data_IF_403657130575
#
_entry.id   IF_403657130575
#
_cell.length_a   1.000
_cell.length_b   1.000
_cell.length_c   1.000
_cell.angle_alpha   90.00
_cell.angle_beta   90.00
_cell.angle_gamma   90.00
#
_symmetry.space_group_name_H-M   'P 1'
#
loop_
_entity.id
_entity.type
_entity.pdbx_description
1 polymer ?
#
# COMPACT_ATOMS: atom_id res chain seq x y z
N UNK A 1 32.33 -16.70 30.51
CA UNK A 1 31.25 -17.22 30.18
C UNK A 1 29.94 -16.47 31.66
N UNK A 2 29.28 -15.56 31.35
CA UNK A 2 28.29 -14.75 32.06
C UNK A 2 27.34 -15.81 32.46
N UNK A 3 27.43 -16.36 33.84
CA UNK A 3 26.39 -17.10 34.65
C UNK A 3 24.67 -16.84 34.61
N UNK A 4 24.67 -15.33 34.58
CA UNK A 4 23.11 -14.95 34.22
C UNK A 4 22.80 -14.89 32.93
N UNK A 5 23.64 -14.66 31.43
CA UNK A 5 23.33 -15.14 30.28
C UNK A 5 23.03 -16.94 30.20
N UNK A 6 23.72 -17.66 31.19
CA UNK A 6 23.29 -18.81 30.92
C UNK A 6 22.16 -19.14 31.52
N UNK A 7 22.09 -18.67 32.65
CA UNK A 7 20.88 -18.93 33.50
C UNK A 7 19.58 -18.40 32.97
N UNK A 8 19.42 -17.13 32.28
CA UNK A 8 18.44 -17.21 31.31
C UNK A 8 18.28 -18.04 30.27
N UNK A 9 19.25 -18.07 29.26
CA UNK A 9 19.38 -19.27 28.05
C UNK A 9 18.38 -20.49 28.88
N UNK A 10 18.90 -20.68 29.74
CA UNK A 10 18.41 -22.16 30.19
C UNK A 10 16.76 -22.22 30.98
N UNK A 11 16.49 -20.92 31.10
CA UNK A 11 14.86 -20.95 31.76
C UNK A 11 14.21 -20.61 30.75
N UNK A 12 14.56 -20.02 29.28
CA UNK A 12 14.17 -19.57 27.88
C UNK A 12 14.15 -21.23 27.81
N UNK A 13 14.57 -21.86 27.22
CA UNK A 13 14.90 -23.50 26.87
C UNK A 13 13.61 -24.06 27.52
N UNK A 14 13.40 -24.05 29.19
CA UNK A 14 12.52 -24.49 30.06
C UNK A 14 10.87 -24.06 29.77
N UNK A 15 11.24 -22.86 29.28
CA UNK A 15 9.48 -22.54 28.95
C UNK A 15 9.36 -22.92 27.46
N UNK A 16 9.67 -22.97 26.29
CA UNK A 16 9.88 -23.34 25.27
C UNK A 16 9.40 -24.89 25.78
N UNK A 17 10.00 -25.58 25.99
CA UNK A 17 9.62 -27.38 26.51
C UNK A 17 8.43 -27.25 27.16
N UNK A 18 8.32 -26.76 28.21
CA UNK A 18 6.50 -26.36 28.79
C UNK A 18 5.47 -26.53 28.17
N UNK A 19 5.91 -25.02 26.85
CA UNK A 19 4.73 -24.85 25.92
C UNK A 19 4.93 -25.71 25.00
N UNK A 20 5.17 -26.88 24.48
CA UNK A 20 5.35 -27.84 23.29
C UNK A 20 4.35 -28.92 23.85
N UNK A 21 3.63 -29.10 23.22
CA UNK A 21 2.62 -30.35 23.40
C UNK A 21 3.12 -31.13 22.58
N UNK A 22 3.01 -32.13 23.27
CA UNK A 22 3.92 -33.70 22.61
C UNK A 22 2.91 -34.61 21.86
N UNK A 23 2.39 -33.89 21.36
CA UNK A 23 1.19 -34.60 20.62
C UNK A 23 0.92 -33.46 19.46
N UNK A 24 0.31 -34.07 18.06
CA UNK A 24 0.40 -32.95 16.63
C UNK A 24 -0.93 -32.76 16.36
N UNK A 25 -1.42 -31.63 16.43
CA UNK A 25 -2.93 -31.68 16.32
C UNK A 25 -3.11 -31.91 14.61
N UNK A 26 -3.85 -32.80 14.44
CA UNK A 26 -4.22 -32.79 13.18
C UNK A 26 -6.23 -32.81 12.98
N UNK A 27 -6.36 -32.72 12.08
CA UNK A 27 -7.90 -32.03 11.18
C UNK A 27 -7.91 -33.36 9.70
N UNK A 28 -9.12 -33.10 9.56
CA UNK A 28 -9.20 -33.71 7.79
C UNK A 28 -10.25 -32.44 7.17
N UNK A 29 -9.88 -32.59 5.88
CA UNK A 29 -10.61 -31.83 4.73
C UNK A 29 -11.90 -32.16 4.47
N UNK A 30 -13.31 -32.11 4.66
CA UNK A 30 -14.05 -32.40 4.86
C UNK A 30 -15.15 -32.00 3.13
N UNK A 31 -14.50 -30.89 2.58
CA UNK A 31 -15.28 -30.63 1.59
C UNK A 31 -13.97 -29.39 1.05
N UNK A 32 -14.12 -29.18 -0.49
CA UNK A 32 -13.87 -27.90 -1.07
C UNK A 32 -14.97 -27.58 -2.14
N UNK A 33 -15.26 -25.80 -2.00
CA UNK A 33 -16.39 -25.63 -2.47
C UNK A 33 -15.56 -24.18 -3.02
N UNK A 34 -15.03 -24.01 -4.49
CA UNK A 34 -14.57 -23.17 -5.11
C UNK A 34 -13.33 -22.35 -4.34
N UNK A 35 -13.22 -21.37 -4.38
CA UNK A 35 -12.06 -21.13 -3.06
C UNK A 35 -12.10 -21.25 -1.46
N UNK A 36 -12.78 -22.11 -1.06
CA UNK A 36 -12.66 -22.33 0.50
C UNK A 36 -12.99 -23.44 0.44
N UNK A 37 -12.24 -24.28 1.56
CA UNK A 37 -12.21 -25.44 2.10
C UNK A 37 -12.52 -25.55 3.34
N UNK A 38 -13.32 -26.23 3.49
CA UNK A 38 -13.71 -27.15 4.74
C UNK A 38 -12.91 -27.83 5.50
N UNK A 39 -12.24 -27.78 6.97
CA UNK A 39 -12.04 -28.72 7.61
C UNK A 39 -12.63 -29.38 8.57
N UNK A 40 -12.29 -30.27 9.42
CA UNK A 40 -13.18 -30.75 10.90
C UNK A 40 -11.82 -31.32 11.63
N UNK A 41 -12.08 -31.27 13.03
CA UNK A 41 -11.34 -32.09 14.09
C UNK A 41 -10.30 -31.45 14.41
N UNK A 42 -10.22 -30.11 13.99
CA UNK A 42 -8.92 -28.99 14.69
C UNK A 42 -9.77 -27.90 14.92
N UNK A 43 -9.38 -27.12 15.89
CA UNK A 43 -10.00 -25.81 16.45
C UNK A 43 -8.67 -24.98 16.35
N UNK A 44 -8.85 -23.92 15.57
CA UNK A 44 -7.79 -22.88 15.32
C UNK A 44 -8.57 -21.21 15.22
N UNK A 45 -7.89 -20.41 15.23
CA UNK A 45 -8.17 -19.36 15.16
C UNK A 45 -8.05 -18.41 13.89
N UNK A 46 -8.98 -17.50 13.82
CA UNK A 46 -9.13 -16.55 12.38
C UNK A 46 -7.46 -16.27 12.17
N UNK A 47 -6.81 -16.53 11.01
CA UNK A 47 -5.57 -16.34 10.43
C UNK A 47 -4.66 -17.48 10.85
N UNK A 48 -4.61 -18.03 11.67
CA UNK A 48 -3.89 -19.23 11.59
C UNK A 48 -3.20 -19.80 10.22
N UNK A 49 -2.36 -20.11 10.00
CA UNK A 49 -1.74 -20.99 8.65
C UNK A 49 -2.29 -22.59 9.19
N UNK A 50 -2.75 -23.34 8.45
CA UNK A 50 -2.42 -24.30 8.27
C UNK A 50 -2.08 -25.11 6.74
N UNK A 51 -1.56 -26.27 6.80
CA UNK A 51 -0.87 -27.04 5.63
C UNK A 51 -1.99 -28.44 5.29
N UNK A 52 -1.61 -28.50 4.43
CA UNK A 52 -3.26 -29.95 4.33
C UNK A 52 -2.03 -30.77 3.21
N UNK A 53 -2.00 -31.66 3.81
CA UNK A 53 -1.47 -32.73 2.86
C UNK A 53 -2.31 -33.59 1.38
N UNK A 54 -1.57 -33.26 0.15
CA UNK A 54 -2.04 -33.56 -0.76
C UNK A 54 -1.51 -35.43 -1.12
N UNK A 55 -0.60 -35.92 -1.51
CA UNK A 55 -0.02 -36.92 -1.45
C UNK A 55 1.58 -36.69 -1.43
N UNK A 56 2.07 -38.03 -0.64
CA UNK A 56 3.46 -37.77 -0.38
C UNK A 56 3.77 -36.67 0.18
N UNK A 57 4.69 -36.45 0.29
CA UNK A 57 5.20 -35.00 0.80
C UNK A 57 4.84 -33.48 0.30
N UNK A 58 4.12 -33.47 -0.48
CA UNK A 58 3.49 -32.32 -0.81
C UNK A 58 2.26 -31.54 -0.28
N UNK A 59 2.55 -30.63 0.36
CA UNK A 59 2.06 -29.64 1.01
C UNK A 59 1.20 -28.51 0.41
N UNK A 60 0.03 -27.95 0.62
CA UNK A 60 -0.13 -26.59 -0.13
C UNK A 60 -0.98 -25.98 1.72
N UNK A 61 -0.29 -25.13 1.70
CA UNK A 61 0.06 -23.60 2.47
C UNK A 61 -1.70 -22.89 2.33
N UNK A 62 -2.69 -23.19 3.46
CA UNK A 62 -3.53 -22.32 3.43
C UNK A 62 -3.62 -21.89 4.79
N UNK A 63 -4.69 -20.79 4.74
CA UNK A 63 -5.16 -19.59 6.43
C UNK A 63 -6.77 -19.91 6.88
N UNK A 64 -7.33 -20.22 7.53
CA UNK A 64 -8.29 -20.24 8.59
C UNK A 64 -9.44 -18.98 8.11
N UNK A 65 -10.34 -18.51 7.82
CA UNK A 65 -10.86 -17.70 7.07
C UNK A 65 -11.59 -17.21 7.70
N UNK A 66 -12.54 -18.59 8.52
CA UNK A 66 -14.02 -18.48 9.29
C UNK A 66 -14.21 -20.05 9.90
N UNK A 67 -14.71 -19.54 10.61
CA UNK A 67 -15.55 -21.04 10.80
C UNK A 67 -17.23 -21.16 11.46
N UNK A 68 -17.72 -22.06 11.61
CA UNK A 68 -19.24 -22.67 12.13
C UNK A 68 -19.44 -23.52 12.60
N UNK A 69 -19.53 -23.48 14.14
CA UNK A 69 -19.64 -24.75 14.86
C UNK A 69 -18.04 -25.15 15.44
N UNK A 70 -18.34 -26.52 14.67
CA UNK A 70 -16.93 -27.69 14.91
C UNK A 70 -16.90 -27.65 13.10
N UNK A 71 -16.29 -26.53 12.22
CA UNK A 71 -16.33 -26.68 10.75
C UNK A 71 -15.08 -25.27 10.78
N UNK A 72 -14.00 -25.47 9.80
CA UNK A 72 -13.47 -24.47 9.45
C UNK A 72 -13.22 -24.12 8.28
N UNK A 73 -13.01 -23.02 8.12
CA UNK A 73 -13.25 -22.32 6.49
C UNK A 73 -11.82 -22.11 6.11
N UNK A 74 -11.05 -22.17 5.45
CA UNK A 74 -10.23 -22.24 5.07
C UNK A 74 -9.68 -21.82 3.47
N UNK A 75 -8.66 -20.62 3.53
CA UNK A 75 -8.67 -20.80 1.83
C UNK A 75 -6.92 -20.87 2.06
N UNK A 76 -6.91 -21.42 0.22
CA UNK A 76 -5.53 -21.52 0.02
C UNK A 76 -4.92 -20.34 -0.59
N UNK A 77 -3.39 -20.10 -0.30
CA UNK A 77 -2.32 -19.56 -0.78
C UNK A 77 -2.12 -19.38 -1.96
N UNK A 78 -1.88 -20.90 -2.44
CA UNK A 78 -1.41 -21.43 -3.82
C UNK A 78 -3.11 -22.19 -4.11
N UNK A 79 -2.09 -22.83 -5.29
CA UNK A 79 -2.97 -23.43 -6.11
C UNK A 79 -3.48 -25.41 -5.29
N UNK A 80 -4.71 -25.51 -5.04
CA UNK A 80 -5.14 -26.56 -4.84
C UNK A 80 -5.17 -27.90 -5.53
N UNK A 81 -4.37 -28.49 -6.82
CA UNK A 81 -4.27 -28.98 -7.58
C UNK A 81 -4.01 -30.90 -7.23
N UNK A 82 -4.91 -31.37 -6.96
CA UNK A 82 -4.49 -32.99 -6.47
C UNK A 82 -5.01 -33.25 -4.95
N UNK A 83 -5.42 -32.13 -4.11
CA UNK A 83 -6.08 -32.26 -3.23
C UNK A 83 -7.48 -33.18 -2.83
N UNK A 84 -7.71 -34.07 -1.93
CA UNK A 84 -8.45 -35.13 -1.92
C UNK A 84 -9.16 -35.00 -0.81
N UNK A 85 -10.51 -35.29 -0.95
CA UNK A 85 -11.46 -35.48 0.53
C UNK A 85 -10.95 -35.84 1.68
N UNK A 86 -11.09 -35.83 3.04
CA UNK A 86 -10.39 -36.74 3.97
C UNK A 86 -8.66 -36.34 4.46
N UNK A 87 -8.03 -35.14 3.21
CA UNK A 87 -6.45 -34.57 3.45
C UNK A 87 -6.31 -34.61 5.05
N UNK A 88 -5.15 -34.82 5.31
CA UNK A 88 -4.41 -34.08 6.54
C UNK A 88 -4.17 -32.61 6.63
N UNK A 89 -5.26 -32.10 7.54
CA UNK A 89 -5.13 -30.83 8.03
C UNK A 89 -3.87 -30.66 9.15
N UNK A 90 -2.64 -30.12 8.82
CA UNK A 90 -1.78 -29.74 9.83
C UNK A 90 -2.04 -28.47 10.51
N UNK A 91 -2.15 -27.97 11.81
CA UNK A 91 -1.77 -26.07 11.64
C UNK A 91 -0.11 -26.11 11.19
N UNK A 92 0.19 -24.94 10.84
CA UNK A 92 1.21 -24.25 10.93
C UNK A 92 1.51 -23.78 12.07
N UNK A 93 2.23 -24.26 12.87
CA UNK A 93 3.02 -23.33 14.25
C UNK A 93 3.34 -22.49 14.09
N UNK A 94 3.22 -21.35 14.13
CA UNK A 94 4.41 -19.86 14.25
C UNK A 94 6.11 -20.40 14.91
N UNK A 95 6.86 -20.68 14.20
CA UNK A 95 8.48 -20.65 14.23
C UNK A 95 8.79 -20.38 15.50
N UNK A 96 9.17 -20.58 16.80
CA UNK A 96 9.25 -20.25 17.81
C UNK A 96 11.30 -20.57 17.50
N UNK A 97 11.77 -19.70 17.06
CA UNK A 97 13.13 -19.91 17.24
C UNK A 97 13.61 -20.42 17.97
N UNK A 98 14.66 -21.49 17.70
CA UNK A 98 15.44 -21.90 19.44
C UNK A 98 15.91 -20.72 20.43
N UNK A 99 15.72 -21.13 21.73
CA UNK A 99 16.70 -19.72 22.62
C UNK A 99 18.02 -19.72 21.47
N UNK A 100 18.69 -18.49 21.64
CA UNK A 100 19.75 -17.93 21.37
C UNK A 100 20.77 -17.74 22.44
N UNK A 101 21.86 -17.87 22.82
CA UNK A 101 22.46 -18.14 24.07
C UNK A 101 23.36 -16.63 24.00
N UNK A 102 22.45 -15.63 25.38
CA UNK A 102 22.65 -14.32 25.23
C UNK A 102 21.80 -13.22 24.77
N UNK A 103 20.40 -14.01 23.57
CA UNK A 103 19.40 -13.28 23.31
C UNK A 103 18.17 -13.35 24.22
N UNK A 104 17.96 -12.33 24.27
CA UNK A 104 16.03 -12.03 25.31
C UNK A 104 14.94 -12.04 23.64
N UNK A 105 14.99 -13.16 24.10
CA UNK A 105 13.52 -13.27 22.73
C UNK A 105 12.42 -12.60 23.32
N UNK A 106 11.79 -11.54 21.84
CA UNK A 106 10.81 -10.93 22.06
C UNK A 106 9.69 -11.81 22.66
N UNK A 107 8.82 -11.10 23.87
CA UNK A 107 7.89 -12.11 24.12
C UNK A 107 6.98 -11.80 23.23
N UNK A 108 6.36 -12.71 22.88
CA UNK A 108 5.51 -12.96 21.94
C UNK A 108 3.92 -13.68 22.67
N UNK A 109 3.52 -12.79 23.44
CA UNK A 109 2.70 -12.67 24.14
C UNK A 109 1.32 -12.12 23.73
N UNK A 110 1.26 -11.62 22.70
CA UNK A 110 0.10 -11.44 21.56
C UNK A 110 -0.29 -12.16 20.47
N UNK A 111 -1.81 -12.37 20.23
CA UNK A 111 -1.96 -13.27 19.01
C UNK A 111 -0.87 -12.48 17.40
N UNK A 112 -1.03 -11.10 17.27
CA UNK A 112 -0.49 -10.71 16.17
C UNK A 112 1.54 -10.99 16.23
N UNK A 113 1.78 -11.65 17.39
CA UNK A 113 2.85 -11.54 17.55
C UNK A 113 3.20 -13.42 16.53
N UNK A 114 2.38 -14.28 16.93
CA UNK A 114 2.07 -15.82 16.88
C UNK A 114 1.55 -15.65 15.05
N UNK A 115 1.19 -14.50 14.12
CA UNK A 115 0.67 -14.41 12.82
C UNK A 115 2.07 -14.88 12.04
N UNK A 116 1.93 -15.14 10.11
CA UNK A 116 2.53 -15.71 9.57
C UNK A 116 4.41 -14.63 9.76
N UNK A 117 5.21 -15.10 9.90
CA UNK A 117 6.42 -14.11 9.94
C UNK A 117 6.92 -14.33 8.66
N UNK A 118 7.23 -13.15 7.78
CA UNK A 118 7.85 -13.05 6.79
C UNK A 118 9.07 -12.12 6.74
N UNK A 119 10.21 -12.58 5.93
CA UNK A 119 11.72 -11.95 5.61
C UNK A 119 11.52 -10.42 5.79
N UNK A 120 12.33 -9.62 6.22
CA UNK A 120 12.33 -8.24 5.85
C UNK A 120 14.11 -8.17 6.06
N UNK A 121 14.26 -6.94 5.65
CA UNK A 121 15.51 -6.61 6.05
C UNK A 121 16.24 -5.45 4.38
N UNK A 122 17.43 -5.13 4.64
CA UNK A 122 17.91 -4.89 3.51
C UNK A 122 18.56 -5.71 2.18
N UNK A 123 18.45 -6.91 2.40
CA UNK A 123 17.97 -8.00 1.44
C UNK A 123 17.72 -8.00 0.33
N UNK A 124 15.93 -7.10 1.24
CA UNK A 124 15.18 -7.11 -0.19
C UNK A 124 15.10 -6.06 -1.07
N UNK A 125 16.43 -5.48 -1.21
CA UNK A 125 16.57 -4.07 -1.54
C UNK A 125 16.92 -4.83 -3.29
N UNK A 126 16.04 -4.36 -4.33
CA UNK A 126 16.63 -4.68 -5.62
C UNK A 126 15.55 -5.86 -6.26
N UNK A 127 14.70 -6.47 -5.47
CA UNK A 127 14.35 -7.79 -5.09
C UNK A 127 12.73 -7.65 -5.73
N UNK A 128 11.90 -8.57 -6.22
CA UNK A 128 10.93 -8.85 -6.48
C UNK A 128 10.30 -10.21 -5.83
N UNK A 129 8.92 -9.72 -5.18
CA UNK A 129 8.93 -11.17 -4.15
C UNK A 129 7.17 -11.21 -4.27
N UNK A 130 6.41 -12.51 -3.42
CA UNK A 130 5.24 -12.36 -3.45
C UNK A 130 4.96 -12.10 -2.25
N UNK A 131 3.73 -12.35 -2.11
CA UNK A 131 3.39 -11.98 -0.74
C UNK A 131 3.39 -13.16 0.15
N UNK A 132 4.29 -14.12 0.29
CA UNK A 132 4.63 -15.25 1.04
C UNK A 132 6.24 -15.11 1.50
N UNK A 133 6.95 -13.91 0.37
CA UNK A 133 8.59 -13.75 0.61
C UNK A 133 9.22 -14.31 -0.10
N UNK A 134 8.48 -14.96 -1.24
CA UNK A 134 9.27 -15.50 -2.13
C UNK A 134 9.22 -14.80 -3.50
N UNK A 135 10.67 -15.16 -3.93
CA UNK A 135 11.33 -14.53 -4.96
C UNK A 135 11.02 -14.97 -6.53
N UNK A 136 10.48 -13.93 -7.15
CA UNK A 136 10.10 -13.96 -8.64
C UNK A 136 10.67 -13.29 -9.69
N UNK A 137 12.19 -12.48 -9.16
CA UNK A 137 12.77 -11.97 -10.09
C UNK A 137 14.11 -13.52 -10.46
N UNK A 138 13.86 -14.59 -10.26
CA UNK A 138 14.84 -15.75 -10.67
C UNK A 138 16.52 -14.96 -10.40
N UNK A 139 16.60 -14.73 -9.33
CA UNK A 139 17.57 -14.37 -8.63
C UNK A 139 18.29 -15.07 -7.48
N UNK A 140 16.95 -16.03 -7.68
CA UNK A 140 17.62 -17.11 -6.22
C UNK A 140 17.06 -16.91 -4.80
N UNK A 141 17.06 -17.64 -3.83
CA UNK A 141 16.38 -17.12 -2.70
C UNK A 141 17.37 -16.10 -1.64
N UNK A 142 16.29 -15.27 -1.31
CA UNK A 142 16.04 -14.10 -0.16
C UNK A 142 17.07 -15.18 0.84
N UNK A 143 18.14 -14.41 1.21
CA UNK A 143 19.13 -14.68 2.95
C UNK A 143 18.58 -13.98 3.85
N UNK A 144 17.48 -13.31 4.33
CA UNK A 144 17.23 -12.66 5.30
C UNK A 144 17.48 -13.01 6.97
N UNK A 145 18.07 -12.20 7.37
CA UNK A 145 18.37 -12.28 9.02
C UNK A 145 17.30 -11.78 9.56
N UNK A 146 16.31 -10.92 9.65
CA UNK A 146 15.39 -10.36 10.37
C UNK A 146 13.73 -10.94 9.39
N UNK A 147 12.71 -11.23 10.22
CA UNK A 147 11.73 -11.57 10.04
C UNK A 147 10.87 -10.81 10.84
N UNK A 148 9.77 -9.98 9.99
CA UNK A 148 8.24 -9.54 10.85
C UNK A 148 7.60 -9.99 10.48
N UNK A 149 6.13 -9.84 11.50
CA UNK A 149 4.93 -10.63 11.23
C UNK A 149 4.17 -9.28 10.28
N UNK A 150 3.07 -10.50 9.47
CA UNK A 150 2.14 -9.66 8.83
C UNK A 150 1.16 -9.15 9.32
N UNK A 151 0.90 -9.63 10.47
CA UNK A 151 -0.11 -8.57 11.41
C UNK A 151 0.78 -7.84 12.20
N UNK A 152 0.88 -6.40 12.35
CA UNK A 152 1.39 -5.39 12.83
C UNK A 152 0.86 -5.35 14.00
N UNK A 153 1.49 -4.77 15.24
CA UNK A 153 0.95 -4.10 16.27
C UNK A 153 0.61 -2.85 15.88
N UNK A 154 -0.69 -2.24 16.67
CA UNK A 154 -1.19 -0.63 15.87
C UNK A 154 -0.15 0.01 16.96
N UNK A 155 0.57 0.94 16.14
CA UNK A 155 1.47 2.00 16.75
C UNK A 155 0.03 2.91 17.51
N UNK A 156 0.52 3.50 19.15
CA UNK A 156 -0.68 3.99 19.51
C UNK A 156 -0.69 5.99 18.45
N UNK A 157 -1.58 5.86 18.46
CA UNK A 157 -2.00 7.28 17.74
C UNK A 157 -0.92 8.45 18.09
N UNK A 158 -1.57 8.44 19.72
CA UNK A 158 -0.70 9.84 20.42
C UNK A 158 0.93 9.33 20.50
N UNK A 159 1.85 8.37 20.10
CA UNK A 159 2.93 8.54 19.98
C UNK A 159 3.88 8.70 19.31
N UNK A 160 2.64 8.90 17.92
CA UNK A 160 3.44 9.21 16.69
C UNK A 160 3.87 10.91 16.41
N UNK A 161 5.02 11.00 15.80
CA UNK A 161 5.06 12.28 15.44
C UNK A 161 4.58 12.62 14.29
N UNK A 162 3.61 14.51 14.83
CA UNK A 162 3.07 15.48 14.17
C UNK A 162 3.74 15.35 12.88
N UNK A 163 2.86 15.65 11.41
CA UNK A 163 3.55 15.39 10.45
C UNK A 163 3.95 17.36 10.09
N UNK A 164 5.63 17.74 9.84
CA UNK A 164 6.01 18.55 10.49
C UNK A 164 7.10 19.10 9.10
N UNK A 165 7.46 17.89 8.62
CA UNK A 165 8.51 18.07 7.29
C UNK A 165 7.97 17.77 6.19
N UNK A 166 8.38 18.39 4.63
CA UNK A 166 8.17 17.95 3.48
C UNK A 166 8.69 16.68 3.29
N UNK A 167 7.88 15.98 2.39
CA UNK A 167 8.49 14.80 1.61
C UNK A 167 8.47 15.37 0.10
N UNK A 168 9.98 15.88 -0.73
CA UNK A 168 9.60 15.75 -1.89
C UNK A 168 9.48 14.34 -2.61
N UNK A 169 8.26 14.82 -3.57
CA UNK A 169 8.26 13.77 -4.79
C UNK A 169 8.58 13.92 -6.15
N UNK A 170 9.16 14.62 -6.20
CA UNK A 170 9.99 15.19 -7.61
C UNK A 170 8.86 15.78 -8.46
N UNK A 171 7.69 15.66 -8.28
CA UNK A 171 6.71 16.43 -9.20
C UNK A 171 6.06 17.68 -8.86
N UNK A 172 6.59 18.66 -9.79
CA UNK A 172 6.64 19.60 -9.79
C UNK A 172 4.83 20.67 -9.03
N UNK A 173 3.92 19.71 -10.02
CA UNK A 173 2.45 20.63 -9.57
C UNK A 173 2.42 19.47 -8.35
N UNK A 174 2.41 18.72 -7.66
CA UNK A 174 2.54 18.22 -6.39
C UNK A 174 3.36 18.96 -5.59
N UNK A 175 4.64 18.80 -5.62
CA UNK A 175 5.62 19.49 -4.74
C UNK A 175 4.74 20.93 -4.68
N UNK A 176 4.25 21.88 -5.44
CA UNK A 176 4.09 23.72 -5.08
C UNK A 176 2.87 23.60 -4.60
N UNK A 177 1.60 22.83 -5.50
CA UNK A 177 0.31 22.98 -5.20
C UNK A 177 -0.71 22.05 -4.27
N UNK A 178 0.15 20.62 -3.92
CA UNK A 178 -0.81 20.21 -3.29
C UNK A 178 0.48 19.27 -2.07
N UNK A 179 1.43 20.00 -1.08
CA UNK A 179 2.55 19.50 -1.09
C UNK A 179 2.24 18.55 -0.33
N UNK A 180 3.01 17.10 -0.04
CA UNK A 180 3.15 16.20 0.69
C UNK A 180 4.38 16.57 2.04
N UNK A 181 3.77 15.89 2.88
CA UNK A 181 4.62 15.41 4.04
C UNK A 181 5.26 14.32 4.41
N UNK A 182 6.02 13.85 5.32
CA UNK A 182 6.58 12.94 5.95
C UNK A 182 5.33 12.46 6.74
N UNK A 183 5.25 10.79 6.79
CA UNK A 183 4.29 10.29 7.29
C UNK A 183 2.85 10.40 6.55
N UNK A 184 2.72 11.12 5.86
CA UNK A 184 1.59 11.51 5.05
C UNK A 184 0.68 9.82 4.24
N UNK A 185 -0.36 10.10 4.54
CA UNK A 185 -1.24 8.88 3.22
C UNK A 185 -2.43 9.32 2.61
N UNK A 186 -2.00 9.31 1.20
CA UNK A 186 -2.56 9.96 0.17
C UNK A 186 -3.22 8.87 -0.71
N UNK A 187 -4.82 9.39 -1.07
CA UNK A 187 -5.21 8.22 -2.32
C UNK A 187 -4.61 8.80 -3.44
N UNK A 188 -4.09 7.81 -4.64
CA UNK A 188 -4.25 8.51 -5.83
C UNK A 188 -5.47 8.15 -6.84
N UNK A 189 -6.30 8.39 -7.00
CA UNK A 189 -7.69 8.10 -7.74
C UNK A 189 -7.43 8.33 -9.08
N UNK A 190 -7.64 7.47 -9.84
CA UNK A 190 -7.50 6.95 -11.34
C UNK A 190 -8.35 6.00 -12.14
N UNK A 191 -8.80 6.54 -13.14
CA UNK A 191 -9.25 5.57 -14.46
C UNK A 191 -8.18 4.68 -14.97
N UNK A 192 -8.58 4.06 -15.81
CA UNK A 192 -7.53 3.15 -16.56
C UNK A 192 -7.08 4.22 -17.79
N UNK A 193 -5.92 4.08 -18.41
CA UNK A 193 -5.17 4.55 -19.48
C UNK A 193 -4.86 6.42 -19.07
N UNK A 194 -4.89 6.81 -17.89
CA UNK A 194 -4.56 8.20 -17.66
C UNK A 194 -3.64 8.48 -17.19
N UNK A 195 -2.49 7.76 -17.27
CA UNK A 195 -0.82 7.90 -16.70
C UNK A 195 -0.87 7.22 -15.37
N UNK A 196 -1.58 7.11 -14.77
CA UNK A 196 -1.02 6.33 -12.96
C UNK A 196 -0.08 5.63 -12.86
N UNK A 197 0.56 4.50 -13.91
CA UNK A 197 1.67 3.79 -13.53
C UNK A 197 2.77 4.92 -13.94
N UNK A 198 2.73 6.05 -15.12
CA UNK A 198 4.05 6.42 -15.40
C UNK A 198 4.08 7.23 -13.83
N UNK A 199 3.20 7.77 -13.18
CA UNK A 199 3.27 8.60 -12.02
C UNK A 199 3.77 8.27 -11.34
N UNK A 200 3.26 7.04 -10.85
CA UNK A 200 3.72 6.34 -10.07
C UNK A 200 5.28 5.76 -9.94
N UNK A 201 5.90 5.46 -11.46
CA UNK A 201 7.40 5.17 -11.86
C UNK A 201 8.37 6.69 -11.39
N UNK A 202 7.54 7.95 -11.75
CA UNK A 202 8.25 8.98 -11.60
C UNK A 202 8.57 9.17 -9.83
N UNK A 203 7.58 8.97 -9.40
CA UNK A 203 7.42 9.36 -7.93
C UNK A 203 8.59 8.23 -7.16
N UNK A 204 8.57 7.04 -7.70
CA UNK A 204 9.42 5.70 -7.13
C UNK A 204 11.22 6.09 -7.60
N UNK A 205 11.07 7.20 -8.51
CA UNK A 205 12.27 7.35 -8.95
C UNK A 205 12.66 8.62 -8.18
N UNK A 206 11.95 9.65 -8.15
CA UNK A 206 12.11 10.82 -8.10
C UNK A 206 12.27 11.64 -6.57
N UNK A 207 11.24 10.74 -5.36
CA UNK A 207 10.94 10.93 -4.14
C UNK A 207 12.00 10.98 -3.26
N UNK A 208 12.56 11.82 -2.56
CA UNK A 208 13.59 11.77 -1.62
C UNK A 208 13.37 10.73 -0.43
N UNK A 209 13.47 9.64 -0.31
CA UNK A 209 12.92 8.71 0.54
C UNK A 209 14.19 7.90 0.88
N UNK A 210 14.86 7.38 1.93
CA UNK A 210 15.60 6.08 2.41
C UNK A 210 15.11 5.21 1.38
N UNK A 211 14.35 4.56 1.32
CA UNK A 211 13.28 3.18 0.93
C UNK A 211 12.19 3.43 0.13
N UNK A 212 12.04 2.41 -0.95
CA UNK A 212 10.89 2.56 -1.49
C UNK A 212 10.17 1.21 -1.03
N UNK A 213 9.15 0.73 -1.18
CA UNK A 213 8.30 -0.54 -1.20
C UNK A 213 6.81 -0.13 -2.11
N UNK A 214 7.16 -0.90 -2.98
CA UNK A 214 5.48 -0.79 -3.67
C UNK A 214 5.37 -2.10 -3.98
N UNK A 215 3.75 -2.16 -3.49
CA UNK A 215 2.94 -3.28 -3.41
C UNK A 215 1.81 -3.12 -4.82
N UNK A 216 1.87 -4.56 -5.40
CA UNK A 216 1.80 -4.44 -6.54
C UNK A 216 -0.03 -5.38 -6.91
N UNK A 217 -0.85 -5.13 -6.53
CA UNK A 217 -1.94 -5.82 -5.63
C UNK A 217 -2.97 -6.77 -6.96
N UNK A 218 -3.11 -7.04 -7.60
CA UNK A 218 -4.25 -7.82 -8.65
C UNK A 218 -4.64 -6.86 -9.52
N UNK A 219 -3.09 -6.49 -10.34
CA UNK A 219 -2.63 -6.18 -11.43
C UNK A 219 -2.41 -7.35 -12.43
N UNK A 220 -2.45 -6.92 -13.85
CA UNK A 220 -2.21 -8.66 -14.27
C UNK A 220 -0.56 -8.48 -14.25
N UNK A 221 -0.16 -9.75 -14.70
CA UNK A 221 0.93 -10.19 -14.89
C UNK A 221 1.75 -9.43 -15.84
N UNK A 222 1.64 -8.91 -17.05
CA UNK A 222 2.11 -8.13 -17.55
C UNK A 222 2.47 -6.30 -17.37
N UNK A 223 1.41 -6.24 -16.92
CA UNK A 223 1.27 -5.04 -15.98
C UNK A 223 2.19 -4.66 -15.23
N UNK A 224 3.00 -5.94 -13.92
CA UNK A 224 3.47 -6.03 -13.42
C UNK A 224 5.08 -6.05 -13.72
N UNK A 225 5.53 -6.35 -15.15
CA UNK A 225 6.43 -6.70 -15.24
C UNK A 225 6.69 -5.64 -16.15
N UNK A 226 5.82 -4.92 -16.93
CA UNK A 226 6.47 -3.27 -17.42
C UNK A 226 6.36 -2.21 -16.28
N UNK A 227 5.45 -2.47 -15.52
CA UNK A 227 5.68 -1.12 -14.10
C UNK A 227 7.20 -1.62 -13.92
N UNK A 228 7.43 -2.67 -13.65
CA UNK A 228 9.40 -2.98 -13.11
C UNK A 228 10.15 -2.68 -13.95
N UNK A 229 10.34 -3.16 -15.44
CA UNK A 229 11.01 -2.67 -16.46
C UNK A 229 11.17 -1.33 -17.02
N UNK A 230 9.86 -0.86 -17.42
CA UNK A 230 9.98 0.55 -18.17
C UNK A 230 9.58 1.85 -17.30
N UNK A 231 8.62 1.66 -15.81
CA UNK A 231 8.44 2.57 -15.25
C UNK A 231 9.01 2.91 -14.05
N UNK A 232 9.37 1.63 -13.58
CA UNK A 232 10.46 1.89 -12.03
C UNK A 232 12.37 1.97 -12.30
N UNK A 233 12.27 1.16 -13.79
CA UNK A 233 14.00 0.80 -14.23
C UNK A 233 14.74 0.63 -13.07
N UNK A 234 15.99 0.02 -13.67
CA UNK A 234 17.09 -0.50 -12.76
C UNK A 234 17.37 0.56 -11.75
N UNK A 235 17.47 1.48 -12.12
CA UNK A 235 17.89 2.85 -10.68
C UNK A 235 16.43 2.96 -10.10
N UNK A 236 15.22 2.75 -10.22
CA UNK A 236 14.43 2.99 -9.21
C UNK A 236 14.48 1.59 -8.64
N UNK A 237 14.18 -0.13 -9.04
CA UNK A 237 14.46 -0.93 -8.41
C UNK A 237 15.53 -1.35 -7.50
N UNK A 238 16.74 -1.05 -7.72
CA UNK A 238 17.75 -1.03 -7.04
C UNK A 238 18.21 -0.33 -5.37
N UNK A 239 16.52 0.69 -5.06
CA UNK A 239 16.33 1.13 -4.30
C UNK A 239 14.77 0.93 -3.50
N UNK A 240 14.20 -0.28 -4.02
CA UNK A 240 12.93 -0.63 -4.11
C UNK A 240 12.86 -1.87 -3.74
N UNK A 241 11.20 -2.10 -2.73
CA UNK A 241 11.27 -3.66 -2.67
C UNK A 241 9.70 -3.53 -3.34
N UNK A 242 9.95 -4.59 -3.97
CA UNK A 242 8.61 -5.02 -4.78
C UNK A 242 7.83 -6.11 -4.59
N UNK A 243 6.69 -5.92 -4.32
CA UNK A 243 6.06 -7.22 -3.71
C UNK A 243 4.70 -7.33 -4.85
N UNK A 244 4.39 -8.44 -5.11
CA UNK A 244 3.54 -8.41 -6.38
C UNK A 244 2.87 -9.36 -6.17
N UNK A 245 1.68 -9.57 -5.96
CA UNK A 245 0.76 -10.67 -5.95
C UNK A 245 -0.84 -10.30 -7.28
N UNK A 246 -0.53 -10.86 -8.22
CA UNK A 246 -1.07 -10.40 -9.52
C UNK A 246 -2.59 -11.13 -9.37
N UNK A 247 -3.31 -11.02 -10.67
CA UNK A 247 -4.72 -10.98 -10.53
C UNK A 247 -4.96 -12.41 -10.92
N UNK A 248 -3.98 -13.72 -10.92
CA UNK A 248 -4.06 -14.99 -11.10
C UNK A 248 -3.84 -15.70 -9.96
N UNK A 249 -3.43 -14.99 -9.18
CA UNK A 249 -3.14 -15.67 -7.72
C UNK A 249 -4.52 -15.80 -6.63
N UNK A 250 -4.35 -16.40 -5.40
CA UNK A 250 -5.84 -16.28 -4.91
C UNK A 250 -5.75 -14.96 -4.04
N UNK A 251 -7.36 -14.73 -3.66
CA UNK A 251 -7.83 -13.38 -3.08
C UNK A 251 -6.81 -13.21 -1.65
N UNK A 252 -6.63 -14.03 -1.05
CA UNK A 252 -5.66 -14.37 0.03
C UNK A 252 -4.45 -14.22 0.06
N UNK A 253 -4.10 -14.53 -1.18
CA UNK A 253 -2.57 -13.78 -1.47
C UNK A 253 -2.42 -12.78 -2.03
N UNK A 254 -3.25 -12.02 -2.24
CA UNK A 254 -3.46 -10.49 -2.64
C UNK A 254 -3.74 -9.55 -1.29
N UNK A 255 -4.71 -10.25 -0.41
CA UNK A 255 -4.75 -9.76 1.01
C UNK A 255 -3.19 -9.33 1.74
N UNK A 256 -2.79 -10.78 1.52
CA UNK A 256 -1.13 -11.12 2.02
C UNK A 256 -0.19 -10.01 1.71
N UNK A 257 -0.09 -9.80 0.05
CA UNK A 257 0.84 -9.32 -0.68
C UNK A 257 1.02 -7.77 0.00
N UNK A 258 -0.67 -6.97 0.35
CA UNK A 258 -0.57 -5.52 0.82
C UNK A 258 -0.43 -5.42 2.08
N UNK A 259 -0.21 -6.45 3.07
CA UNK A 259 -0.09 -6.85 4.39
C UNK A 259 1.81 -6.67 4.13
N UNK A 260 2.26 -7.49 3.25
CA UNK A 260 3.49 -8.00 3.79
C UNK A 260 4.26 -7.10 3.16
N UNK A 261 3.85 -5.87 1.70
CA UNK A 261 4.42 -4.70 1.51
C UNK A 261 4.35 -3.53 2.67
N UNK A 262 3.39 -3.75 3.34
CA UNK A 262 3.11 -2.46 4.54
C UNK A 262 3.82 -2.84 5.83
N UNK A 263 4.18 -4.41 6.04
CA UNK A 263 5.44 -5.18 6.53
C UNK A 263 6.57 -4.40 6.73
N UNK A 264 7.60 -4.72 5.67
CA UNK A 264 8.65 -4.30 5.22
C UNK A 264 8.59 -3.03 5.31
N UNK A 265 7.64 -1.71 5.03
CA UNK A 265 7.96 -0.27 5.24
C UNK A 265 8.22 -0.34 6.65
N UNK A 266 6.87 -0.73 7.64
CA UNK A 266 6.64 -0.88 8.84
C UNK A 266 8.46 -0.94 9.40
N UNK A 267 9.56 -2.06 9.07
CA UNK A 267 11.07 -2.49 9.24
C UNK A 267 11.04 -1.55 9.06
N UNK A 268 11.80 -0.55 7.89
CA UNK A 268 12.26 0.09 7.43
C UNK A 268 12.45 1.78 8.23
N UNK A 269 10.85 1.92 8.91
CA UNK A 269 10.32 3.04 9.74
C UNK A 269 11.03 2.65 11.34
N UNK A 270 10.91 1.34 11.26
CA UNK A 270 11.02 1.28 12.84
C UNK A 270 12.83 1.12 12.80
N UNK A 271 13.72 0.86 12.24
CA UNK A 271 15.17 1.04 11.75
C UNK A 271 15.42 3.12 11.94
N UNK A 272 14.77 3.63 11.92
CA UNK A 272 14.76 4.94 11.33
C UNK A 272 14.59 5.86 10.51
N UNK A 273 14.02 4.74 9.41
CA UNK A 273 14.00 5.24 7.35
C UNK A 273 13.15 6.13 7.54
N UNK A 274 13.05 6.67 6.30
CA UNK A 274 11.83 8.00 5.88
C UNK A 274 11.86 6.77 3.97
N UNK A 275 10.41 6.16 4.14
CA UNK A 275 9.85 5.37 3.43
C UNK A 275 8.74 6.02 2.60
N UNK A 276 9.25 5.52 1.15
CA UNK A 276 8.13 5.67 0.09
C UNK A 276 7.20 4.47 0.13
N UNK A 277 5.74 4.37 0.57
CA UNK A 277 5.26 3.40 0.03
C UNK A 277 4.21 3.40 -1.03
N UNK A 278 3.78 2.55 -1.65
CA UNK A 278 2.60 2.69 -3.10
C UNK A 278 2.29 1.32 -2.89
N UNK A 279 0.97 1.58 -2.64
CA UNK A 279 -0.16 0.42 -2.95
C UNK A 279 -0.89 0.87 -4.05
N UNK A 280 -0.65 -0.86 -4.97
CA UNK A 280 -1.52 -0.18 -6.08
C UNK A 280 -2.20 -1.52 -6.44
N UNK A 281 -3.46 -1.97 -5.88
CA UNK A 281 -4.57 -0.78 -5.58
C UNK A 281 -4.92 -1.04 -4.43
N UNK A 282 -5.61 -0.44 -3.87
CA UNK A 282 -6.62 -0.52 -2.47
C UNK A 282 -7.79 -0.80 -2.86
N UNK A 283 -8.41 -0.89 -4.01
CA UNK A 283 -9.31 -1.22 -5.02
C UNK A 283 -9.33 -2.50 -5.20
N UNK A 284 -7.80 -3.01 -5.48
CA UNK A 284 -7.98 -4.64 -5.56
C UNK A 284 -8.18 -5.48 -4.02
N UNK A 285 -7.34 -4.66 -3.21
CA UNK A 285 -7.15 -4.95 -1.90
C UNK A 285 -8.94 -5.38 -1.39
N UNK A 286 -9.35 -4.03 -1.89
CA UNK A 286 -10.77 -4.47 -1.42
C UNK A 286 -11.78 -5.40 -1.98
N UNK A 287 -11.64 -5.62 -3.12
CA UNK A 287 -12.36 -6.60 -3.93
C UNK A 287 -12.06 -7.94 -3.61
N UNK A 288 -10.60 -8.23 -3.38
CA UNK A 288 -10.26 -9.52 -2.52
C UNK A 288 -10.54 -9.77 -1.65
N UNK A 289 -10.98 -8.49 -1.03
CA UNK A 289 -11.86 -9.25 0.90
C UNK A 289 -13.62 -9.23 0.49
N UNK A 290 -13.83 -8.51 -0.76
CA UNK A 290 -15.10 -8.84 -1.10
C UNK A 290 -15.17 -10.27 -1.52
N UNK A 291 -14.35 -11.03 -1.95
CA UNK A 291 -13.95 -12.59 -2.83
C UNK A 291 -14.35 -13.22 -1.79
N UNK A 292 -13.17 -13.14 -1.08
CA UNK A 292 -12.92 -14.11 0.50
C UNK A 292 -14.90 -14.09 1.41
N UNK A 293 -15.12 -12.68 2.13
CA UNK A 293 -16.33 -12.65 2.39
C UNK A 293 -17.27 -13.31 2.11
N UNK A 294 -17.82 -12.43 0.35
CA UNK A 294 -18.92 -13.57 0.15
C UNK A 294 -18.62 -15.25 -0.43
N UNK A 295 -17.68 -15.74 0.05
CA UNK A 295 -17.52 -17.46 0.03
C UNK A 295 -17.62 -17.99 0.66
N UNK A 296 -17.43 -16.97 1.99
CA UNK A 296 -18.21 -17.70 3.67
C UNK A 296 -19.33 -17.04 4.19
N UNK A 297 -19.75 -16.69 3.25
CA UNK A 297 -21.22 -15.88 2.89
C UNK A 297 -21.65 -14.66 3.85
N UNK A 298 -20.98 -13.98 3.81
CA UNK A 298 -20.88 -12.66 4.48
C UNK A 298 -22.01 -12.06 3.25
N UNK A 299 -23.39 -11.23 3.80
CA UNK A 299 -24.02 -10.61 2.73
C UNK A 299 -23.38 -9.35 1.92
N UNK A 300 -23.31 -8.90 1.08
CA UNK A 300 -23.46 -7.66 0.59
C UNK A 300 -23.88 -6.71 0.87
N UNK A 301 -23.99 -5.72 1.95
CA UNK A 301 -24.99 -4.96 2.21
C UNK A 301 -24.41 -2.92 1.26
N UNK A 302 -23.58 -2.64 1.56
CA UNK A 302 -22.95 -1.41 0.96
C UNK A 302 -22.87 -1.90 -0.51
N UNK A 303 -23.71 -1.67 -1.60
CA UNK A 303 -23.19 -1.28 -2.92
C UNK A 303 -22.28 -2.33 -3.76
N UNK A 304 -22.35 -4.24 -2.61
CA UNK A 304 -22.23 -5.02 -3.51
C UNK A 304 -20.86 -5.30 -2.87
N UNK A 305 -20.86 -4.70 -1.93
CA UNK A 305 -19.28 -4.97 -0.66
C UNK A 305 -19.84 -5.23 0.76
N UNK A 306 -19.10 -6.12 1.27
CA UNK A 306 -19.51 -6.45 2.71
C UNK A 306 -19.43 -5.97 3.44
N UNK A 307 -19.62 -5.58 4.70
CA UNK A 307 -19.31 -4.78 5.97
C UNK A 307 -17.63 -4.99 6.29
N UNK A 308 -17.01 -6.12 6.22
CA UNK A 308 -15.95 -6.42 6.27
C UNK A 308 -15.05 -5.74 5.50
N UNK A 309 -14.98 -5.76 4.35
CA UNK A 309 -14.27 -4.39 3.47
C UNK A 309 -13.89 -2.90 3.67
N UNK A 310 -14.77 -2.68 4.18
CA UNK A 310 -14.75 -1.13 5.35
C UNK A 310 -14.34 -1.25 6.58
N UNK A 311 -13.89 -2.37 7.03
CA UNK A 311 -13.45 -2.61 8.57
C UNK A 311 -11.87 -3.01 8.19
N UNK A 312 -11.42 -3.83 7.42
CA UNK A 312 -10.14 -4.24 6.96
C UNK A 312 -8.92 -2.93 6.25
N UNK A 313 -10.29 -1.55 5.46
CA UNK A 313 -9.50 -0.46 4.51
C UNK A 313 -8.61 -0.02 5.76
N UNK A 314 -9.00 0.66 6.52
CA UNK A 314 -8.78 1.14 7.69
C UNK A 314 -7.32 0.73 8.44
N UNK A 315 -7.96 -0.59 9.03
CA UNK A 315 -6.72 -1.47 9.60
C UNK A 315 -5.30 -1.45 9.07
N UNK A 316 -5.56 -1.73 7.08
CA UNK A 316 -4.13 -1.36 6.08
C UNK A 316 -3.82 -0.14 6.32
N UNK A 317 -4.99 0.93 6.35
CA UNK A 317 -3.80 2.53 5.81
C UNK A 317 -3.75 2.92 7.05
N UNK A 318 -4.02 2.70 8.30
CA UNK A 318 -3.75 3.05 9.65
C UNK A 318 -2.17 2.46 9.93
N UNK A 319 -1.98 1.71 9.53
CA UNK A 319 0.06 1.15 9.71
C UNK A 319 0.56 2.14 9.15
N UNK A 320 0.60 2.61 7.77
CA UNK A 320 1.29 3.93 7.64
C UNK A 320 1.52 5.16 8.31
N UNK A 321 2.11 6.02 8.52
CA UNK A 321 2.55 7.32 9.40
C UNK A 321 4.21 7.48 9.86
N UNK A 322 3.87 8.69 10.28
CA UNK A 322 5.02 8.39 11.46
C UNK A 322 5.42 7.52 12.49
N UNK A 323 6.56 7.35 12.46
CA UNK A 323 6.68 6.58 13.83
C UNK A 323 6.79 7.43 15.27
N UNK A 324 7.63 6.93 16.02
CA UNK A 324 8.03 8.07 17.36
C UNK A 324 8.93 9.06 17.01
N UNK A 325 8.81 10.03 17.99
CA UNK A 325 9.85 11.24 17.45
C UNK A 325 10.89 11.10 17.21
N UNK A 326 11.59 11.59 16.16
CA UNK A 326 12.98 11.35 15.74
C UNK A 326 13.33 10.13 15.28
N UNK A 327 12.27 9.14 14.93
CA UNK A 327 12.38 7.74 14.05
C UNK A 327 12.26 7.86 12.97
N UNK A 328 11.69 6.76 12.19
CA UNK A 328 11.25 6.93 10.53
C UNK A 328 10.21 7.35 10.12
N UNK A 329 9.49 7.21 9.28
CA UNK A 329 8.00 7.52 8.68
C UNK A 329 7.81 6.70 7.47
N UNK A 330 6.47 6.36 7.52
CA UNK A 330 5.83 5.72 5.71
C UNK A 330 5.16 6.17 5.85
N UNK A 331 5.60 7.15 3.94
CA UNK A 331 4.64 8.43 3.66
C UNK A 331 4.14 7.41 2.36
N UNK A 332 2.63 7.46 2.39
CA UNK A 332 1.96 6.34 1.76
C UNK A 332 1.05 6.65 0.37
N UNK A 333 1.12 6.42 -0.71
CA UNK A 333 0.16 6.29 -2.05
C UNK A 333 -0.65 5.07 -1.99
N UNK A 334 -2.38 5.16 -1.64
CA UNK A 334 -2.85 4.14 -1.73
C UNK A 334 -3.81 4.83 -3.44
N UNK A 335 -3.18 3.95 -4.29
CA UNK A 335 -4.43 3.93 -5.42
C UNK A 335 -5.36 3.29 -5.52
N UNK A 336 -6.88 4.23 -6.26
CA UNK A 336 -7.86 3.82 -6.18
C UNK A 336 -8.41 3.94 -7.64
N UNK A 337 -8.96 2.95 -8.19
CA UNK A 337 -9.51 2.60 -9.40
C UNK A 337 -10.92 3.16 -9.52
N UNK A 338 -10.47 4.50 -10.02
CA UNK A 338 -12.49 4.84 -9.99
C UNK A 338 -13.03 4.76 -11.76
N UNK A 339 -13.66 3.86 -11.85
CA UNK A 339 -14.13 3.66 -12.85
C UNK A 339 -15.37 4.51 -13.72
N UNK A 340 -14.96 5.01 -14.60
CA UNK A 340 -15.78 5.99 -15.41
C UNK A 340 -16.26 7.74 -14.20
N UNK A 341 -14.92 8.13 -13.45
CA UNK A 341 -14.95 9.26 -12.49
C UNK A 341 -15.99 8.97 -11.86
N UNK A 342 -16.84 8.02 -11.35
CA UNK A 342 -17.71 7.91 -10.96
C UNK A 342 -17.88 8.23 -8.86
N UNK A 343 -18.26 9.19 -8.71
CA UNK A 343 -18.16 9.55 -7.60
C UNK A 343 -19.06 8.75 -6.21
N UNK A 344 -19.48 8.04 -7.17
CA UNK A 344 -20.29 7.12 -6.26
C UNK A 344 -19.79 6.07 -5.88
N UNK A 345 -18.68 5.66 -5.67
CA UNK A 345 -17.63 4.52 -5.55
C UNK A 345 -17.63 4.13 -4.58
N UNK A 346 -17.83 3.42 -3.63
CA UNK A 346 -17.65 3.09 -1.92
C UNK A 346 -16.39 3.18 -1.81
N UNK A 347 -15.52 2.50 -2.46
CA UNK A 347 -14.36 2.36 -2.14
C UNK A 347 -13.60 3.55 -2.22
N UNK A 348 -13.52 4.62 -3.38
CA UNK A 348 -13.22 6.07 -3.18
C UNK A 348 -13.86 6.74 -1.73
N UNK A 349 -14.93 6.83 -1.63
CA UNK A 349 -15.75 7.42 -0.65
C UNK A 349 -15.09 6.87 0.70
N UNK A 350 -14.94 5.46 1.07
CA UNK A 350 -14.08 5.06 2.24
C UNK A 350 -12.53 5.77 2.27
N UNK A 351 -12.13 5.93 1.05
CA UNK A 351 -10.80 6.15 0.68
C UNK A 351 -9.89 7.35 1.28
N UNK A 352 -11.24 8.75 0.86
CA UNK A 352 -11.13 9.68 0.95
C UNK A 352 -11.65 10.27 2.57
N UNK A 353 -12.50 9.15 3.54
CA UNK A 353 -12.70 9.58 3.95
C UNK A 353 -11.33 9.34 5.52
N UNK A 354 -10.64 8.55 5.15
CA UNK A 354 -9.71 7.65 6.17
C UNK A 354 -8.15 8.57 5.58
N UNK A 355 -7.97 8.90 4.29
CA UNK A 355 -6.95 9.17 4.08
C UNK A 355 -6.11 10.71 4.33
N UNK A 356 -5.18 11.40 4.63
CA UNK A 356 -5.04 12.24 4.89
C UNK A 356 -5.18 13.64 3.13
N UNK A 357 -5.65 13.20 2.18
CA UNK A 357 -6.18 13.96 1.15
C UNK A 357 -5.59 13.52 -0.01
N UNK A 358 -5.43 13.43 -1.07
CA UNK A 358 -5.89 12.49 -2.23
C UNK A 358 -5.11 13.56 -3.81
N UNK A 359 -4.61 12.49 -4.72
CA UNK A 359 -4.69 13.36 -6.02
C UNK A 359 -5.36 12.30 -7.11
N UNK A 360 -6.13 13.39 -7.87
CA UNK A 360 -7.20 12.94 -8.84
C UNK A 360 -6.50 13.06 -10.19
N UNK A 361 -6.47 12.31 -10.81
CA UNK A 361 -5.86 12.09 -12.70
C UNK A 361 -7.61 11.65 -13.49
N UNK A 362 -7.16 13.00 -13.83
CA UNK A 362 -8.66 13.05 -15.07
C UNK A 362 -8.29 12.18 -16.72
N UNK A 363 -9.24 11.87 -16.89
CA UNK A 363 -9.39 11.42 -18.48
C UNK A 363 -9.11 12.80 -19.32
N UNK A 364 -10.10 13.89 -19.01
CA UNK A 364 -10.17 15.20 -19.94
C UNK A 364 -8.83 15.57 -20.29
N UNK A 365 -7.83 15.94 -18.88
CA UNK A 365 -6.36 15.79 -18.81
C UNK A 365 -5.54 14.64 -20.21
N UNK A 366 -5.30 13.99 -19.58
CA UNK A 366 -4.82 12.76 -20.42
C UNK A 366 -5.20 12.63 -21.95
N UNK A 367 -6.48 12.79 -22.17
CA UNK A 367 -6.90 12.42 -23.76
C UNK A 367 -6.63 14.34 -24.65
N UNK A 368 -6.32 15.25 -23.75
CA UNK A 368 -5.84 16.66 -24.21
C UNK A 368 -3.66 16.39 -24.50
N UNK A 369 -3.59 15.17 -24.17
CA UNK A 369 -1.80 15.33 -24.40
C UNK A 369 -1.20 15.35 -22.62
N UNK A 370 -2.63 16.54 -21.60
CA UNK A 370 -1.54 16.86 -20.32
C UNK A 370 -0.63 15.66 -19.56
N UNK A 371 -0.01 15.76 -19.44
CA UNK A 371 0.86 14.66 -18.58
C UNK A 371 1.68 15.67 -17.75
N UNK A 372 1.74 15.18 -16.21
CA UNK A 372 0.83 14.45 -15.49
C UNK A 372 -0.63 15.08 -16.06
N UNK A 373 -1.24 14.29 -15.46
CA UNK A 373 -3.24 13.60 -15.68
C UNK A 373 -3.77 14.94 -14.61
N UNK A 374 -3.05 15.66 -13.65
CA UNK A 374 -3.28 15.37 -11.83
C UNK A 374 -4.37 16.96 -12.34
N UNK A 375 -5.91 16.86 -11.61
CA UNK A 375 -6.71 17.38 -11.86
C UNK A 375 -6.68 18.10 -10.17
N UNK A 376 -6.25 19.62 -10.16
CA UNK A 376 -5.61 20.36 -9.08
C UNK A 376 -6.75 20.93 -8.20
N UNK A 377 -7.84 21.28 -9.26
CA UNK A 377 -9.74 21.42 -8.72
C UNK A 377 -9.96 20.16 -7.43
N UNK A 378 -10.41 19.06 -8.58
CA UNK A 378 -10.55 17.98 -7.16
C UNK A 378 -9.31 17.30 -6.65
N UNK A 379 -8.47 17.69 -6.44
CA UNK A 379 -6.90 17.49 -5.64
C UNK A 379 -6.96 18.24 -4.19
N UNK A 380 -6.57 17.38 -3.54
CA UNK A 380 -5.82 18.42 -1.81
C UNK A 380 -5.14 17.75 -1.41
N UNK A 381 -4.21 18.07 -0.37
CA UNK A 381 -3.28 17.62 0.42
C UNK A 381 -4.20 18.49 2.02
N UNK A 382 -4.66 17.31 2.41
CA UNK A 382 -5.07 18.00 3.89
C UNK A 382 -4.16 18.58 4.90
N UNK A 383 -2.66 18.46 4.69
CA UNK A 383 -1.66 18.82 5.32
C UNK A 383 -0.66 19.85 5.56
N UNK A 384 -1.19 20.22 3.74
CA UNK A 384 -0.03 21.42 3.21
C UNK A 384 -0.14 22.79 3.98
N UNK A 385 -1.66 23.10 4.42
CA UNK A 385 -1.44 24.41 5.40
C UNK A 385 -0.81 24.43 6.57
N UNK A 386 -0.06 23.02 7.24
CA UNK A 386 1.34 22.65 8.47
C UNK A 386 2.16 23.01 7.70
N UNK A 387 2.68 22.52 6.53
CA UNK A 387 4.04 22.53 5.91
C UNK A 387 4.88 23.67 5.54
N UNK A 388 3.80 24.43 4.69
CA UNK A 388 3.81 25.41 3.81
C UNK A 388 3.77 26.84 4.08
N UNK A 389 4.80 27.73 4.34
CA UNK A 389 4.86 29.21 4.83
C UNK A 389 3.32 30.46 3.90
N UNK A 390 3.03 30.83 4.91
CA UNK A 390 1.83 31.45 4.67
C UNK A 390 1.58 32.10 3.22
N UNK A 391 2.64 32.76 2.64
CA UNK A 391 3.24 33.05 1.60
C UNK A 391 3.16 32.43 0.00
N UNK A 392 3.25 30.79 0.43
CA UNK A 392 3.40 29.91 -0.71
C UNK A 392 1.91 29.56 -0.52
N UNK A 393 0.96 29.35 0.65
CA UNK A 393 -0.29 28.89 0.74
C UNK A 393 -1.31 30.46 -0.49
N UNK A 394 -0.90 31.51 -0.08
CA UNK A 394 -1.63 32.32 -0.83
C UNK A 394 -1.42 32.25 -2.73
N UNK A 395 0.35 31.93 -2.90
CA UNK A 395 0.41 31.55 -4.60
C UNK A 395 -0.02 30.29 -4.87
N UNK A 396 -0.54 29.03 -4.15
CA UNK A 396 -1.11 28.23 -4.47
C UNK A 396 -2.69 28.62 -4.85
N UNK A 397 -3.17 29.54 -3.50
CA UNK A 397 -4.80 29.56 -4.05
C UNK A 397 -4.98 30.54 -5.23
N UNK A 398 -3.51 31.37 -5.76
CA UNK A 398 -4.16 32.48 -6.47
C UNK A 398 -3.69 31.73 -7.54
N UNK A 399 -3.13 30.53 -7.98
CA UNK A 399 -2.59 29.37 -8.58
C UNK A 399 -4.34 29.01 -9.38
N UNK A 400 -5.01 28.28 -8.24
CA UNK A 400 -6.24 27.60 -7.96
C UNK A 400 -7.35 28.52 -8.65
N UNK A 401 -7.39 29.68 -8.33
CA UNK A 401 -8.49 30.71 -8.93
C UNK A 401 -8.17 30.44 -9.95
N UNK A 402 -6.90 31.30 -10.81
CA UNK A 402 -6.49 31.75 -12.34
C UNK A 402 -6.88 30.65 -13.13
N UNK A 403 -6.34 29.16 -12.18
CA UNK A 403 -7.10 28.13 -13.16
C UNK A 403 -8.20 27.48 -13.53
N UNK A 404 -8.78 27.49 -12.49
CA UNK A 404 -10.40 27.24 -12.36
C UNK A 404 -11.41 28.40 -12.97
N UNK A 405 -11.06 29.09 -13.04
CA UNK A 405 -11.83 30.37 -13.82
C UNK A 405 -11.46 30.59 -15.21
N UNK A 406 -10.62 29.79 -15.50
CA UNK A 406 -9.99 29.57 -16.89
C UNK A 406 -10.91 28.57 -17.47
N UNK A 407 -11.02 27.41 -16.65
CA UNK A 407 -11.68 26.28 -17.02
C UNK A 407 -13.20 26.39 -17.12
N UNK A 408 -13.60 27.38 -16.20
CA UNK A 408 -15.24 27.09 -16.09
C UNK A 408 -15.60 28.02 -17.56
N UNK A 409 -15.09 28.77 -17.95
CA UNK A 409 -15.03 29.72 -18.86
C UNK A 409 -14.62 29.38 -20.77
N UNK A 410 -13.74 27.92 -20.70
CA UNK A 410 -13.59 27.36 -21.65
C UNK A 410 -14.17 27.19 -22.83
N UNK A 411 -14.94 26.75 -22.45
CA UNK A 411 -16.22 26.51 -23.86
C UNK A 411 -16.72 27.82 -24.15
N UNK A 412 -17.16 28.73 -23.21
CA UNK A 412 -17.70 30.32 -23.94
C UNK A 412 -16.01 31.16 -24.85
N UNK A 413 -14.91 30.13 -24.26
CA UNK A 413 -13.86 31.30 -24.94
C UNK A 413 -14.21 30.63 -26.58
N UNK A 414 -13.53 28.95 -26.30
CA UNK A 414 -13.81 28.05 -27.79
C UNK A 414 -14.84 29.05 -28.77
N UNK A 415 -16.24 29.27 -28.31
CA UNK A 415 -17.19 29.72 -29.15
C UNK A 415 -17.01 31.12 -29.88
N UNK A 416 -16.06 31.99 -28.90
CA UNK A 416 -15.88 33.09 -29.52
C UNK A 416 -17.07 34.57 -28.45
N UNK A 417 -17.35 33.74 -27.35
CA UNK A 417 -18.21 34.31 -26.75
C UNK A 417 -18.33 35.51 -25.72
N UNK A 418 -17.10 35.22 -25.27
CA UNK A 418 -16.47 36.35 -24.00
C UNK A 418 -15.62 37.77 -24.96
N UNK A 419 -16.17 38.28 -24.19
CA UNK A 419 -15.50 39.99 -24.29
C UNK A 419 -14.47 40.29 -23.75
N UNK A 420 -13.42 41.08 -23.84
CA UNK A 420 -12.50 41.05 -22.94
C UNK A 420 -12.85 42.28 -22.09
N UNK A 421 -12.57 42.75 -20.97
CA UNK A 421 -12.48 43.40 -20.05
C UNK A 421 -13.92 43.81 -19.13
N UNK A 422 -14.52 42.58 -19.49
CA UNK A 422 -15.86 42.16 -18.48
C UNK A 422 -15.29 41.52 -17.20
N UNK A 423 -14.47 40.51 -17.37
CA UNK A 423 -13.86 40.23 -16.22
C UNK A 423 -12.53 40.26 -15.54
N UNK A 424 -11.84 40.88 -14.88
CA UNK A 424 -10.32 41.58 -14.86
C UNK A 424 -9.84 40.27 -14.99
N UNK A 425 -10.10 39.29 -13.83
CA UNK A 425 -9.68 38.09 -13.15
C UNK A 425 -9.93 36.75 -14.25
N UNK A 426 -10.84 36.72 -15.08
CA UNK A 426 -10.92 36.47 -16.07
C UNK A 426 -10.25 36.16 -17.25
N UNK A 427 -10.17 37.72 -17.64
CA UNK A 427 -8.88 38.20 -18.57
C UNK A 427 -7.08 37.66 -18.28
N UNK A 428 -7.18 38.12 -16.93
CA UNK A 428 -5.82 37.94 -16.08
C UNK A 428 -5.63 36.37 -16.49
N UNK A 429 -6.42 35.47 -16.22
CA UNK A 429 -6.56 33.79 -16.38
C UNK A 429 -6.50 33.16 -17.59
N UNK A 430 -7.18 34.06 -18.76
CA UNK A 430 -7.02 33.88 -19.72
C UNK A 430 -5.51 34.28 -20.36
N UNK A 431 -4.92 35.56 -20.21
CA UNK A 431 -3.09 36.01 -20.68
C UNK A 431 -2.49 35.18 -19.84
N UNK A 432 -2.23 34.50 -18.75
CA UNK A 432 -1.39 33.71 -17.87
C UNK A 432 -1.49 31.80 -18.27
N UNK A 433 -2.88 31.36 -18.57
CA UNK A 433 -3.12 29.84 -18.74
C UNK A 433 -1.75 29.68 -19.71
N UNK A 434 -1.80 29.64 -20.45
CA UNK A 434 -0.03 28.87 -21.23
C UNK A 434 0.71 28.64 -20.23
N UNK A 435 0.89 29.34 -19.69
CA UNK A 435 1.91 29.53 -18.42
C UNK A 435 1.78 28.60 -17.24
N UNK A 436 0.40 28.26 -16.77
CA UNK A 436 -0.16 27.91 -15.81
C UNK A 436 -0.10 26.36 -16.19
N UNK A 437 -0.84 25.69 -17.52
CA UNK A 437 -0.51 24.74 -18.17
C UNK A 437 0.97 24.38 -18.33
N UNK A 438 1.79 24.73 -18.84
CA UNK A 438 3.46 24.69 -18.78
C UNK A 438 4.01 24.46 -17.81
N UNK A 439 3.23 24.74 -16.63
CA UNK A 439 3.51 24.95 -14.73
C UNK A 439 3.10 22.96 -15.09
N UNK A 440 1.73 23.01 -14.97
CA UNK A 440 1.55 21.77 -14.26
C UNK A 440 2.08 20.64 -15.03
N UNK A 441 2.62 20.54 -16.83
CA UNK A 441 2.83 19.64 -17.35
C UNK A 441 4.36 19.51 -17.14
N UNK A 442 4.61 17.83 -16.96
CA UNK A 442 6.21 17.51 -16.33
C UNK A 442 6.53 16.39 -17.72
N UNK A 443 7.70 16.21 -18.01
CA UNK A 443 8.09 15.35 -18.74
C UNK A 443 8.72 14.51 -17.74
N UNK A 444 8.50 12.70 -18.09
CA UNK A 444 8.85 11.44 -17.58
C UNK A 444 10.24 11.52 -16.63
N UNK A 445 11.45 11.80 -17.42
CA UNK A 445 12.41 12.55 -17.24
C UNK A 445 13.32 13.67 -16.39
N UNK A 446 12.18 14.41 -16.33
CA UNK A 446 12.15 16.16 -16.00
C UNK A 446 11.87 15.69 -14.12
N UNK A 447 12.86 15.90 -13.43
CA UNK A 447 13.11 16.27 -11.96
C UNK A 447 12.95 17.78 -11.52
N UNK A 448 11.45 17.96 -10.35
CA UNK A 448 11.33 18.76 -10.17
C UNK A 448 11.41 18.90 -8.90
N UNK A 449 12.43 19.33 -7.93
CA UNK A 449 12.37 19.22 -6.55
C UNK A 449 11.71 20.37 -6.37
N UNK A 450 11.63 20.33 -4.67
CA UNK A 450 10.56 21.08 -3.56
C UNK A 450 10.67 22.89 -3.65
N UNK A 451 12.44 23.18 -3.92
CA UNK A 451 12.54 24.21 -3.92
C UNK A 451 12.56 25.05 -5.62
N UNK A 452 12.79 24.04 -6.38
CA UNK A 452 12.74 24.49 -7.94
C UNK A 452 10.97 24.98 -8.48
N UNK A 453 10.35 24.12 -7.18
CA UNK A 453 8.74 23.79 -7.65
C UNK A 453 8.25 24.86 -6.90
N UNK A 454 8.72 25.68 -5.68
CA UNK A 454 8.30 26.66 -5.30
C UNK A 454 8.70 28.27 -5.68
N UNK A 455 9.80 27.76 -6.15
CA UNK A 455 10.71 28.93 -6.82
C UNK A 455 10.08 29.62 -8.42
N UNK A 456 9.85 28.19 -9.30
CA UNK A 456 9.02 28.84 -10.53
C UNK A 456 7.45 28.97 -10.36
N UNK A 457 6.79 28.49 -9.06
CA UNK A 457 5.30 28.66 -8.70
C UNK A 457 5.28 30.38 -8.64
N UNK A 458 6.54 30.98 -7.69
CA UNK A 458 6.80 32.50 -7.77
C UNK A 458 6.82 33.59 -8.60
N UNK A 459 7.95 32.65 -9.40
CA UNK A 459 7.88 33.79 -10.59
C UNK A 459 6.90 33.57 -11.79
N UNK A 460 6.16 32.79 -11.69
CA UNK A 460 4.95 32.28 -12.61
C UNK A 460 3.70 33.21 -12.25
N UNK A 461 3.91 33.85 -10.66
CA UNK A 461 2.39 34.46 -9.99
C UNK A 461 2.74 36.00 -9.51
N UNK A 462 4.45 36.64 -9.93
CA UNK A 462 5.15 37.56 -10.03
C UNK A 462 5.07 38.27 -11.21
N UNK A 463 5.08 37.83 -12.32
CA UNK A 463 5.24 38.46 -13.41
C UNK A 463 3.90 38.68 -14.02
#
# INVERSE_FOLDING_TARGET
MNPQRLAQYLDQCRTQVVATHPWQLAGRLTRINGLVMEASGLKLPLGAGARIQVRGTTMVEAEVVGFAGDRLFMMPTEDVYGLSPGALVLPLAPISAPPILGEIPLPQRRMPDRAKHLPVGDELLGRVVDGNGRPLDNLGPISAQNSHSLASRPLNPLQREPIRHIMDVGIRAINALLTVGRGQRLGLFAGSGVGKSVLLGMMARYTEADRIVVGLIGERGREVQEFITQNLGDEGLARAVVVAAPADVSPLMRLQGAAYATAIAEHFRDEGRHVLLIMDSLTRYAMAQREIALAIGEPPVTRGYPPSVFARLPQLVERAGNGPAGGGSITAFYTVLTEGDDPQDPIADSARAILDGHIVLSRQLADAGHYPAIDIEQSISRVMNNLVPPEHLELARQFKQLYTRYQRARDLLSVGAYAAGTDPLLDRAIAIYPRLEAFLQQSIDELADSHNSRQRLIELLTQ
#
